data_IF_832928254992
#
_entry.id   IF_832928254992
#
_cell.length_a   1.000
_cell.length_b   1.000
_cell.length_c   1.000
_cell.angle_alpha   90.00
_cell.angle_beta   90.00
_cell.angle_gamma   90.00
#
_symmetry.space_group_name_H-M   'P 1'
#
loop_
_entity.id
_entity.type
_entity.pdbx_description
1 polymer ?
#
# COMPACT_ATOMS: atom_id res chain seq x y z
N UNK A 1 -19.08 -12.85 6.78
CA UNK A 1 -17.83 -12.54 7.13
C UNK A 1 -17.90 -11.08 7.97
N UNK A 2 -16.88 -11.54 8.53
CA UNK A 2 -16.37 -9.66 9.33
C UNK A 2 -15.18 -9.10 8.43
N UNK A 3 -15.69 -7.70 8.47
CA UNK A 3 -14.76 -6.07 8.14
C UNK A 3 -13.59 -7.46 8.33
N UNK A 4 -12.97 -7.43 8.99
CA UNK A 4 -11.47 -7.64 8.90
C UNK A 4 -11.19 -9.03 8.21
N UNK A 5 -12.07 -9.97 7.44
CA UNK A 5 -11.94 -10.79 6.73
C UNK A 5 -12.02 -10.53 5.82
N UNK A 6 -12.29 -9.35 5.28
CA UNK A 6 -12.71 -8.78 3.97
C UNK A 6 -11.29 -8.39 3.30
N UNK A 7 -10.61 -7.35 4.59
CA UNK A 7 -9.80 -6.11 4.53
C UNK A 7 -8.17 -7.25 4.43
N UNK A 8 -8.63 -8.32 5.51
CA UNK A 8 -7.41 -9.18 4.83
C UNK A 8 -7.23 -10.39 3.45
N UNK A 9 -8.33 -10.52 3.28
CA UNK A 9 -8.87 -11.14 1.60
C UNK A 9 -8.04 -10.12 0.36
N UNK A 10 -8.31 -8.83 0.53
CA UNK A 10 -8.13 -7.59 -0.40
C UNK A 10 -6.74 -7.37 -0.01
N UNK A 11 -5.83 -7.34 1.07
CA UNK A 11 -4.52 -6.72 1.31
C UNK A 11 -3.63 -8.04 0.84
N UNK A 12 -4.24 -9.46 0.37
CA UNK A 12 -3.44 -10.77 -0.26
C UNK A 12 -3.65 -10.93 -1.23
N UNK A 13 -4.74 -9.79 -1.90
CA UNK A 13 -5.15 -9.40 -3.64
C UNK A 13 -3.96 -8.89 -3.85
N UNK A 14 -3.64 -7.55 -3.30
CA UNK A 14 -2.65 -6.34 -3.47
C UNK A 14 -1.81 -6.49 -3.15
N UNK A 15 -0.87 -7.61 -2.47
CA UNK A 15 0.14 -7.88 -2.18
C UNK A 15 0.30 -9.45 -3.46
N UNK A 16 -0.27 -9.60 -3.98
CA UNK A 16 -0.26 -10.10 -5.36
C UNK A 16 0.22 -9.47 -6.76
N UNK A 17 -0.59 -8.31 -6.60
CA UNK A 17 -0.46 -7.60 -7.52
C UNK A 17 0.72 -6.71 -7.64
N UNK A 18 1.01 -6.07 -6.38
CA UNK A 18 2.42 -5.22 -6.08
C UNK A 18 3.34 -6.20 -6.34
N UNK A 19 3.61 -7.07 -5.93
CA UNK A 19 4.55 -8.11 -6.44
C UNK A 19 4.86 -8.47 -7.67
N UNK A 20 4.37 -8.04 -8.56
CA UNK A 20 4.13 -8.05 -10.11
C UNK A 20 5.04 -7.33 -10.57
N UNK A 21 4.99 -6.36 -9.86
CA UNK A 21 5.57 -4.44 -10.39
C UNK A 21 6.63 -4.48 -9.63
N UNK A 22 7.20 -5.42 -8.73
CA UNK A 22 8.24 -5.39 -7.77
C UNK A 22 7.99 -4.17 -6.82
N UNK A 23 6.56 -4.35 -6.37
CA UNK A 23 6.45 -3.95 -5.48
C UNK A 23 6.18 -3.81 -3.82
N UNK A 24 6.96 -3.74 -2.86
CA UNK A 24 6.51 -4.28 -1.48
C UNK A 24 5.60 -3.27 -0.33
N UNK A 25 3.98 -3.70 -0.24
CA UNK A 25 3.32 -2.98 0.14
C UNK A 25 3.74 -3.37 2.31
N UNK A 26 3.95 -1.91 2.60
CA UNK A 26 4.49 -2.01 3.86
C UNK A 26 3.38 -1.35 4.59
N UNK A 27 3.44 -1.53 6.19
CA UNK A 27 2.01 -1.89 6.73
C UNK A 27 2.71 -1.08 8.35
N UNK A 28 2.44 -0.09 8.36
CA UNK A 28 3.07 0.58 10.48
C UNK A 28 2.10 -0.41 11.38
N UNK A 29 3.60 -1.14 11.71
CA UNK A 29 3.49 -1.92 13.14
C UNK A 29 2.42 -1.44 13.87
N UNK A 30 2.68 0.34 14.74
CA UNK A 30 1.94 1.12 15.28
C UNK A 30 1.71 2.65 14.31
N UNK A 31 0.02 3.10 14.78
CA UNK A 31 0.04 4.15 14.20
C UNK A 31 0.05 4.97 15.18
N UNK A 32 1.35 6.00 15.30
CA UNK A 32 1.25 7.37 16.35
C UNK A 32 1.93 8.43 15.44
N UNK A 33 1.10 9.98 16.47
CA UNK A 33 1.08 11.22 15.51
C UNK A 33 1.92 11.45 14.63
N UNK A 34 3.61 10.66 14.72
CA UNK A 34 4.06 10.82 13.43
C UNK A 34 3.85 9.71 11.75
N UNK A 35 2.67 9.31 12.10
CA UNK A 35 2.33 8.32 11.27
C UNK A 35 0.88 8.86 11.09
N UNK A 36 0.65 8.86 9.35
CA UNK A 36 -0.54 9.10 8.83
C UNK A 36 -1.79 8.02 8.85
N UNK A 37 -2.70 8.54 8.95
CA UNK A 37 -4.12 7.97 9.46
C UNK A 37 -4.39 6.09 8.23
N UNK A 38 -3.71 6.65 7.44
CA UNK A 38 -3.61 5.60 6.26
C UNK A 38 -3.24 4.16 6.91
N UNK A 39 -1.62 4.06 7.66
CA UNK A 39 -1.14 3.21 7.75
C UNK A 39 -0.91 2.28 7.29
N UNK A 40 -0.67 2.34 5.50
CA UNK A 40 0.17 1.69 4.42
C UNK A 40 0.85 2.92 3.67
N UNK A 41 1.93 2.24 2.90
CA UNK A 41 3.08 2.89 1.93
C UNK A 41 3.25 2.13 0.93
N UNK A 42 3.78 2.35 -0.26
CA UNK A 42 4.67 1.14 -1.24
C UNK A 42 5.78 1.55 -1.33
N UNK A 43 6.63 0.41 -0.97
CA UNK A 43 7.79 0.57 -1.45
C UNK A 43 8.83 -0.16 -2.71
N UNK A 44 9.31 -0.02 -3.66
CA UNK A 44 9.63 -0.19 -4.87
C UNK A 44 11.14 -1.40 -4.37
N UNK A 45 11.48 -2.56 -4.82
CA UNK A 45 11.98 -3.49 -4.31
C UNK A 45 13.05 -2.66 -4.80
N UNK A 46 13.46 -2.72 -6.09
CA UNK A 46 14.35 -2.28 -6.62
C UNK A 46 15.63 -1.15 -6.05
N UNK A 47 14.71 -0.02 -5.91
CA UNK A 47 15.36 1.04 -5.24
C UNK A 47 15.36 1.01 -3.52
N UNK A 48 14.52 0.31 -2.99
CA UNK A 48 14.94 -0.17 -2.13
C UNK A 48 13.83 1.40 -1.52
N UNK A 49 13.23 2.24 -1.97
CA UNK A 49 12.71 3.70 -1.70
C UNK A 49 11.33 3.93 -1.84
N UNK A 50 10.53 4.31 -0.66
CA UNK A 50 8.88 4.44 -0.88
C UNK A 50 8.83 5.26 -1.91
N UNK A 51 7.80 4.73 -2.28
CA UNK A 51 6.83 5.67 -4.23
C UNK A 51 5.99 6.09 -3.46
N UNK A 52 5.09 5.61 -2.50
CA UNK A 52 4.11 6.05 -2.39
C UNK A 52 3.27 6.27 -0.91
N UNK A 53 2.30 6.93 -0.32
CA UNK A 53 1.59 6.96 1.11
C UNK A 53 3.39 7.65 2.11
N UNK A 54 4.33 8.55 1.59
CA UNK A 54 5.27 8.29 2.70
C UNK A 54 5.25 10.26 2.96
N UNK A 55 3.70 10.72 2.41
CA UNK A 55 4.33 12.45 2.28
C UNK A 55 2.75 12.74 2.59
N UNK A 56 2.40 13.72 3.23
CA UNK A 56 3.62 14.61 4.28
C UNK A 56 4.58 14.16 5.39
N UNK A 57 3.47 12.66 5.89
CA UNK A 57 3.87 11.73 6.97
C UNK A 57 4.23 10.25 6.04
N UNK A 58 5.12 9.21 6.93
CA UNK A 58 5.09 8.20 6.56
C UNK A 58 3.88 7.51 6.79
N UNK A 59 3.70 6.72 5.95
CA UNK A 59 2.53 5.54 6.15
C UNK A 59 0.94 6.28 6.05
N UNK A 60 1.04 7.03 5.41
CA UNK A 60 -0.35 7.69 5.02
C UNK A 60 -1.17 7.18 4.26
N UNK A 61 -1.16 6.39 3.46
CA UNK A 61 -1.97 6.00 2.46
C UNK A 61 -2.75 4.74 2.98
N UNK A 62 -4.00 4.52 2.33
CA UNK A 62 -4.97 3.80 3.67
C UNK A 62 -5.28 2.40 2.29
N UNK A 63 -5.83 1.36 2.43
CA UNK A 63 -6.02 0.41 1.36
C UNK A 63 -6.69 0.71 -0.21
N UNK A 64 -7.60 1.83 0.27
CA UNK A 64 -7.99 2.06 -1.07
C UNK A 64 -7.11 2.82 -2.01
N UNK A 65 -5.76 4.01 -1.63
CA UNK A 65 -5.44 4.59 -1.98
C UNK A 65 -4.67 3.42 -2.82
N UNK A 66 -3.53 2.46 -2.18
CA UNK A 66 -3.00 1.54 -2.84
C UNK A 66 -3.51 0.74 -3.40
N UNK A 67 -5.26 0.30 -3.24
CA UNK A 67 -5.89 -0.32 -4.64
C UNK A 67 -5.63 0.32 -5.75
N UNK A 68 -6.35 1.69 -5.93
CA UNK A 68 -6.02 2.42 -6.92
C UNK A 68 -4.70 2.71 -7.65
N UNK A 69 -3.71 2.87 -6.73
CA UNK A 69 -2.85 3.06 -7.41
C UNK A 69 -2.01 1.88 -8.19
N UNK A 70 -2.05 0.67 -7.69
CA UNK A 70 -2.25 -0.73 -8.47
C UNK A 70 -3.02 -0.87 -9.65
N UNK A 71 -3.90 -0.59 -9.36
CA UNK A 71 -4.72 -0.82 -10.62
C UNK A 71 -4.71 0.42 -12.06
N UNK A 72 -4.14 1.18 -11.42
CA UNK A 72 -3.31 2.38 -12.78
C UNK A 72 -2.29 1.50 -13.19
N UNK A 73 -1.39 1.36 -12.14
CA UNK A 73 -0.27 0.24 -12.94
C UNK A 73 -0.67 -0.91 -13.92
N UNK A 74 -1.82 -1.57 -13.65
CA UNK A 74 -2.75 -2.43 -14.45
C UNK A 74 -3.47 -2.01 -15.56
N UNK A 75 -3.86 -1.16 -15.33
CA UNK A 75 -4.46 -1.01 -16.52
C UNK A 75 -3.34 0.17 -17.91
N UNK A 76 -1.94 0.26 -17.32
CA UNK A 76 -1.38 0.73 -18.43
C UNK A 76 -1.29 2.14 -18.53
N UNK A 77 -1.15 3.03 -17.62
CA UNK A 77 -1.40 4.22 -17.86
C UNK A 77 -0.22 5.06 -16.83
N UNK A 78 1.15 4.73 -17.81
CA UNK A 78 2.48 5.40 -17.52
C UNK A 78 2.19 6.53 -17.75
#
# INVERSE_FOLDING_TARGET
MSRKEFEASRMRRMRRVAGRYGLTILTAEKLNAKTGKGGHALRDDESFKVIFGDKPLPFTATLDDIDAYLTKLEEGEE
#
